data_IF_981346746998
#
_entry.id   IF_981346746998
#
_cell.length_a   1.000
_cell.length_b   1.000
_cell.length_c   1.000
_cell.angle_alpha   90.00
_cell.angle_beta   90.00
_cell.angle_gamma   90.00
#
_symmetry.space_group_name_H-M   'P 1'
#
loop_
_entity.id
_entity.type
_entity.pdbx_description
1 polymer ?
#
# COMPACT_ATOMS: atom_id res chain seq x y z
N UNK A 1 35.59 15.49 -37.61
CA UNK A 1 35.44 14.15 -36.59
C UNK A 1 34.70 14.81 -35.48
N UNK A 2 33.13 14.17 -35.31
CA UNK A 2 32.43 14.75 -34.23
C UNK A 2 32.21 13.76 -32.98
N UNK A 3 32.74 14.21 -32.24
CA UNK A 3 32.76 13.30 -30.71
C UNK A 3 31.22 13.33 -30.36
N UNK A 4 30.81 12.74 -30.10
CA UNK A 4 29.10 12.26 -29.78
C UNK A 4 29.37 12.11 -28.04
N UNK A 5 29.48 12.75 -27.46
CA UNK A 5 29.68 12.96 -26.06
C UNK A 5 28.24 12.95 -25.04
N UNK A 6 27.49 11.57 -25.54
CA UNK A 6 26.31 11.52 -24.69
C UNK A 6 26.65 11.18 -22.89
N UNK A 7 26.99 11.94 -22.21
CA UNK A 7 26.80 12.23 -21.02
C UNK A 7 25.18 11.35 -20.75
N UNK A 8 25.96 10.10 -19.47
CA UNK A 8 24.99 8.91 -18.99
C UNK A 8 24.20 9.83 -17.62
N UNK A 9 23.21 11.05 -17.88
CA UNK A 9 23.13 11.52 -16.48
C UNK A 9 21.65 11.54 -16.49
N UNK A 10 20.71 10.91 -16.78
CA UNK A 10 19.19 11.39 -16.52
C UNK A 10 18.06 10.79 -15.98
N UNK A 11 18.53 9.50 -15.59
CA UNK A 11 18.06 7.93 -15.23
C UNK A 11 17.86 8.42 -13.78
N UNK A 12 18.85 8.64 -13.12
CA UNK A 12 18.84 8.45 -11.50
C UNK A 12 17.60 9.64 -11.07
N UNK A 13 17.20 10.75 -11.51
CA UNK A 13 16.08 11.82 -11.09
C UNK A 13 14.35 11.74 -11.18
N UNK A 14 14.78 10.03 -12.39
CA UNK A 14 13.25 9.79 -12.96
C UNK A 14 12.96 8.65 -12.13
N UNK A 15 13.50 7.74 -11.39
CA UNK A 15 13.39 6.48 -10.74
C UNK A 15 13.04 7.13 -9.24
N UNK A 16 13.79 8.35 -8.69
CA UNK A 16 13.44 8.77 -7.32
C UNK A 16 11.92 9.57 -7.55
N UNK A 17 11.52 9.98 -8.49
CA UNK A 17 10.30 11.05 -8.51
C UNK A 17 9.02 9.80 -9.25
N UNK A 18 9.17 9.07 -9.55
CA UNK A 18 8.47 8.05 -9.91
C UNK A 18 8.18 7.17 -8.89
N UNK A 19 9.01 6.63 -8.71
CA UNK A 19 8.90 5.26 -7.25
C UNK A 19 8.30 6.17 -6.00
N UNK A 20 8.61 7.88 -5.78
CA UNK A 20 7.66 8.11 -4.72
C UNK A 20 6.28 8.49 -5.00
N UNK A 21 5.65 8.94 -6.36
CA UNK A 21 4.55 8.98 -6.85
C UNK A 21 3.50 7.80 -7.08
N UNK A 22 4.04 6.47 -7.13
CA UNK A 22 3.37 5.19 -7.26
C UNK A 22 3.24 5.03 -5.66
N UNK A 23 4.01 4.64 -4.64
CA UNK A 23 4.27 4.18 -3.32
C UNK A 23 3.47 5.50 -2.72
N UNK A 24 3.75 6.57 -2.68
CA UNK A 24 2.41 7.50 -2.18
C UNK A 24 1.38 7.04 -2.81
N UNK A 25 0.64 6.80 -3.99
CA UNK A 25 -1.06 6.17 -4.38
C UNK A 25 -0.75 5.30 -3.62
N UNK A 26 0.34 4.04 -3.60
CA UNK A 26 -0.20 2.99 -2.67
C UNK A 26 -0.57 3.32 -1.29
N UNK A 27 0.03 4.33 -0.53
CA UNK A 27 0.06 4.56 0.87
C UNK A 27 -1.40 5.42 1.27
N UNK A 28 -1.90 6.16 -0.10
CA UNK A 28 -2.75 6.86 -0.43
C UNK A 28 -4.48 6.02 -0.37
N UNK A 29 -4.29 4.99 -1.17
CA UNK A 29 -5.43 3.45 -1.10
C UNK A 29 -5.07 2.76 0.13
N UNK A 30 -3.94 2.89 1.27
CA UNK A 30 -4.60 2.11 2.51
C UNK A 30 -4.80 2.45 3.28
N UNK A 31 -4.76 4.05 3.11
CA UNK A 31 -5.04 5.16 4.08
C UNK A 31 -6.86 5.35 4.03
N UNK A 32 -7.17 5.17 2.93
CA UNK A 32 -8.75 5.18 2.82
C UNK A 32 -9.37 3.47 2.94
N UNK A 33 -8.05 2.62 2.85
CA UNK A 33 -8.16 1.11 2.92
C UNK A 33 -8.65 0.96 5.01
N UNK A 34 -7.89 1.84 5.39
CA UNK A 34 -7.96 1.99 6.49
C UNK A 34 -9.39 2.52 7.62
N UNK A 35 -10.16 3.59 6.61
CA UNK A 35 -10.85 4.94 7.11
C UNK A 35 -12.33 3.59 7.07
N UNK A 36 -12.53 2.60 5.59
CA UNK A 36 -13.23 2.14 5.74
C UNK A 36 -13.60 1.12 6.46
N UNK A 37 -12.30 0.24 6.62
CA UNK A 37 -12.21 -0.48 8.22
C UNK A 37 -12.52 -0.17 9.37
N UNK A 38 -12.59 1.01 10.00
CA UNK A 38 -12.98 1.94 10.88
C UNK A 38 -14.29 2.08 11.18
N UNK A 39 -15.23 2.48 9.83
CA UNK A 39 -16.32 2.65 9.51
C UNK A 39 -17.12 1.42 9.85
N UNK A 40 -16.05 0.68 9.41
CA UNK A 40 -17.11 -0.77 8.91
C UNK A 40 -17.35 -1.40 10.51
N UNK A 41 -16.31 -1.54 11.37
CA UNK A 41 -15.95 -1.51 12.74
C UNK A 41 -17.15 -1.09 13.43
N UNK A 42 -17.18 0.64 13.37
CA UNK A 42 -18.05 1.30 13.84
C UNK A 42 -19.80 0.82 13.51
N UNK A 43 -19.84 0.27 12.53
CA UNK A 43 -21.16 0.15 12.45
C UNK A 43 -21.50 -1.78 12.47
N UNK A 44 -20.77 -2.02 13.06
CA UNK A 44 -20.57 -3.58 13.58
C UNK A 44 -20.77 -4.65 12.69
N UNK A 45 -20.51 -4.30 11.04
CA UNK A 45 -20.44 -5.09 9.95
C UNK A 45 -18.48 -5.84 10.21
N UNK A 46 -17.66 -5.45 10.95
CA UNK A 46 -16.40 -6.09 11.19
C UNK A 46 -16.10 -6.01 12.70
N UNK A 47 -15.65 -7.36 13.27
CA UNK A 47 -15.64 -7.78 15.06
C UNK A 47 -14.55 -6.49 15.36
N UNK A 48 -15.07 -5.74 16.47
CA UNK A 48 -14.13 -4.59 16.77
C UNK A 48 -12.63 -5.18 17.00
N UNK A 49 -12.92 -6.35 18.06
CA UNK A 49 -11.31 -6.22 18.13
C UNK A 49 -10.43 -7.09 17.11
N UNK A 50 -10.27 -8.08 16.08
CA UNK A 50 -10.41 -8.54 14.93
C UNK A 50 -9.79 -7.04 14.02
N UNK A 51 -10.51 -6.26 13.69
CA UNK A 51 -10.79 -4.69 12.73
C UNK A 51 -9.82 -4.12 13.74
N UNK A 52 -10.19 -3.85 14.65
CA UNK A 52 -8.95 -2.62 15.36
C UNK A 52 -7.54 -3.27 15.38
N UNK A 53 -7.60 -4.18 15.38
CA UNK A 53 -5.89 -4.90 15.33
C UNK A 53 -5.40 -4.66 13.77
N UNK A 54 -6.34 -4.96 13.39
CA UNK A 54 -5.79 -5.10 11.55
C UNK A 54 -5.40 -3.44 10.84
N UNK A 55 -6.71 -2.72 11.54
CA UNK A 55 -6.16 -1.22 11.90
C UNK A 55 -4.56 -0.70 12.28
N UNK A 56 -4.49 -1.51 13.20
CA UNK A 56 -3.16 -0.83 13.81
C UNK A 56 -2.21 -1.50 13.44
N UNK A 57 -2.16 -2.58 13.28
CA UNK A 57 -1.23 -3.52 12.34
C UNK A 57 -0.78 -2.63 11.10
N UNK A 58 -1.70 -2.43 10.43
CA UNK A 58 -1.39 -1.39 9.07
C UNK A 58 -0.80 -0.02 9.58
N UNK A 59 -1.74 0.89 10.51
CA UNK A 59 -1.11 1.92 10.46
C UNK A 59 0.42 2.26 10.98
N UNK A 60 1.00 0.94 11.57
CA UNK A 60 2.09 1.21 12.22
C UNK A 60 2.96 0.52 10.37
N UNK A 61 2.38 -0.54 10.32
CA UNK A 61 3.42 -0.55 8.93
C UNK A 61 3.71 0.36 7.90
N UNK A 62 2.74 1.41 7.79
CA UNK A 62 2.81 2.61 6.73
C UNK A 62 3.49 3.51 7.71
N UNK A 63 3.83 3.61 9.08
CA UNK A 63 4.55 4.78 9.83
C UNK A 63 6.14 4.17 9.63
N UNK A 64 6.12 2.56 10.03
CA UNK A 64 7.60 2.35 9.92
C UNK A 64 7.96 2.47 8.76
N UNK A 65 7.26 2.95 7.88
CA UNK A 65 8.25 2.46 6.43
C UNK A 65 7.33 3.44 5.45
N UNK A 66 7.73 4.51 5.81
CA UNK A 66 6.95 5.52 4.58
C UNK A 66 7.37 5.97 3.29
N UNK A 67 8.41 5.57 2.92
CA UNK A 67 9.05 5.69 1.72
C UNK A 67 9.37 4.18 0.85
N UNK A 68 9.27 2.90 1.75
CA UNK A 68 9.40 1.62 1.42
C UNK A 68 8.43 0.84 1.73
N UNK A 69 7.45 -0.35 0.69
CA UNK A 69 6.69 -1.37 1.13
C UNK A 69 7.23 -2.31 2.29
N UNK A 70 6.73 -2.88 2.62
CA UNK A 70 7.62 -4.11 3.72
C UNK A 70 6.76 -5.20 3.87
N UNK A 71 7.35 -6.90 3.88
CA UNK A 71 6.42 -7.56 3.77
C UNK A 71 5.66 -7.37 5.11
N UNK A 72 5.84 -6.84 6.27
CA UNK A 72 4.71 -6.53 7.18
C UNK A 72 3.72 -5.98 7.11
N UNK A 73 3.94 -4.66 5.74
CA UNK A 73 3.02 -3.92 5.50
C UNK A 73 2.05 -4.94 4.62
N UNK A 74 2.72 -5.53 3.60
CA UNK A 74 1.77 -6.56 2.45
C UNK A 74 1.12 -7.47 3.60
N UNK A 75 1.55 -7.82 5.08
CA UNK A 75 0.55 -8.91 5.57
C UNK A 75 -0.53 -8.13 5.89
N UNK A 76 -0.21 -6.78 6.47
CA UNK A 76 -1.54 -5.82 7.41
C UNK A 76 -2.23 -5.49 6.26
N UNK A 77 -2.09 -5.36 5.10
CA UNK A 77 -2.78 -4.72 4.29
C UNK A 77 -3.62 -5.81 3.75
N UNK A 78 -2.95 -7.05 3.18
CA UNK A 78 -4.01 -7.79 3.12
C UNK A 78 -5.07 -8.61 3.98
N UNK A 79 -4.89 -8.59 5.84
CA UNK A 79 -5.94 -8.67 6.50
C UNK A 79 -6.52 -7.69 6.46
N UNK A 80 -6.56 -6.46 6.32
CA UNK A 80 -7.50 -4.96 5.92
C UNK A 80 -8.48 -5.41 4.49
N UNK A 81 -7.98 -6.01 3.74
CA UNK A 81 -8.39 -6.27 2.23
C UNK A 81 -9.32 -7.43 2.74
N UNK A 82 -8.95 -8.26 3.30
CA UNK A 82 -9.72 -9.40 3.74
C UNK A 82 -11.08 -9.20 4.68
N UNK A 83 -10.63 -8.29 5.83
CA UNK A 83 -11.92 -8.06 6.43
C UNK A 83 -12.69 -6.85 6.07
N UNK A 84 -12.54 -6.02 4.83
CA UNK A 84 -13.36 -5.32 3.55
C UNK A 84 -14.25 -6.28 3.03
N UNK A 85 -13.49 -7.51 3.04
CA UNK A 85 -14.40 -8.02 1.78
C UNK A 85 -15.28 -8.78 2.41
N UNK A 86 -14.80 -9.29 3.86
CA UNK A 86 -16.04 -10.08 4.72
C UNK A 86 -17.25 -9.35 5.40
N UNK A 87 -16.57 -8.54 5.95
CA UNK A 87 -17.83 -6.58 6.78
C UNK A 87 -18.42 -6.38 5.03
N UNK A 88 -18.42 -6.40 4.14
CA UNK A 88 -19.04 -6.19 2.94
C UNK A 88 -18.77 -4.85 2.85
N UNK A 89 -17.87 -4.75 2.71
CA UNK A 89 -17.25 -2.93 1.88
C UNK A 89 -18.03 -2.79 0.68
N UNK A 90 -17.79 -1.66 0.12
CA UNK A 90 -18.27 -1.49 -1.21
C UNK A 90 -16.99 -1.74 -2.18
N UNK A 91 -17.59 -2.95 -3.35
CA UNK A 91 -16.35 -3.39 -4.03
C UNK A 91 -15.69 -2.75 -4.70
N UNK A 92 -15.83 -1.64 -4.80
CA UNK A 92 -14.99 -0.97 -5.67
C UNK A 92 -13.54 -0.07 -4.21
N UNK A 93 -14.16 0.02 -2.94
CA UNK A 93 -13.06 -0.05 -1.63
C UNK A 93 -12.20 -1.00 -1.59
N UNK A 94 -12.97 -2.48 -1.83
CA UNK A 94 -11.89 -3.92 -1.54
C UNK A 94 -10.93 -3.90 -2.91
N UNK A 95 -11.55 -3.50 -4.13
CA UNK A 95 -11.09 -3.24 -5.38
C UNK A 95 -9.51 -2.33 -5.30
N UNK A 96 -9.78 -1.09 -4.84
CA UNK A 96 -8.32 -0.59 -4.19
C UNK A 96 -7.48 -1.15 -3.46
N UNK A 97 -8.21 -1.89 -2.04
CA UNK A 97 -7.40 -2.49 -1.09
C UNK A 97 -6.26 -4.00 -1.99
N UNK A 98 -6.94 -4.14 -2.96
CA UNK A 98 -6.26 -5.65 -3.66
C UNK A 98 -5.35 -5.12 -4.78
N UNK A 99 -5.33 -4.00 -5.20
CA UNK A 99 -4.91 -3.43 -5.75
C UNK A 99 -3.17 -2.30 -5.15
N UNK A 100 -3.55 -2.20 -3.83
CA UNK A 100 -2.11 -1.64 -3.14
C UNK A 100 -1.90 -2.56 -2.56
N UNK A 101 -2.07 -3.96 -2.06
CA UNK A 101 -1.32 -5.19 -2.14
C UNK A 101 -0.71 -5.90 -3.15
N UNK A 102 -1.52 -5.71 -4.57
CA UNK A 102 -0.01 -6.22 -5.25
C UNK A 102 0.59 -5.46 -5.77
N UNK A 103 0.49 -3.70 -5.57
CA UNK A 103 1.68 -3.24 -5.89
C UNK A 103 2.74 -3.22 -4.78
N UNK A 104 2.29 -3.80 -3.47
CA UNK A 104 3.63 -3.94 -2.29
C UNK A 104 4.13 -4.70 -2.36
N UNK A 105 3.04 -6.14 -2.98
CA UNK A 105 3.95 -7.23 -3.40
C UNK A 105 4.96 -7.12 -4.60
N UNK A 106 4.35 -6.45 -5.92
CA UNK A 106 5.94 -6.01 -6.27
C UNK A 106 6.62 -5.60 -5.69
N UNK A 107 6.53 -4.58 -5.54
CA UNK A 107 7.72 -3.58 -4.98
C UNK A 107 8.26 -4.61 -3.68
N UNK A 108 8.09 -5.10 -3.01
CA UNK A 108 8.44 -6.85 -2.06
C UNK A 108 9.35 -7.52 -2.93
N UNK A 109 9.15 -7.48 -3.52
CA UNK A 109 9.07 -9.30 -4.81
C UNK A 109 10.71 -8.94 -5.26
N UNK A 110 10.26 -7.26 -5.77
CA UNK A 110 11.77 -6.88 -6.40
C UNK A 110 13.24 -6.61 -5.75
N UNK A 111 13.00 -6.54 -3.69
CA UNK A 111 13.57 -6.43 -3.22
C UNK A 111 14.74 -7.85 -2.68
N UNK A 112 13.89 -8.96 -3.07
CA UNK A 112 14.42 -10.02 -2.84
C UNK A 112 15.01 -10.81 -4.55
N UNK A 113 15.32 -10.19 -5.13
CA UNK A 113 15.74 -10.61 -6.55
C UNK A 113 17.37 -10.45 -6.99
#
# INVERSE_FOLDING_TARGET
MQVNNYGPIKRQKYIENTYNSETQHVFLQLQASLDTLEQLIQQGSVEAGSGAQAARELRAGIEESPDQPTRRLMSAARRVRDLLTSGGAAAEDVRKAAEAVAAISAAVGVISG
#
